data_IF_153265775744
#
_entry.id   IF_153265775744
#
_cell.length_a   1.000
_cell.length_b   1.000
_cell.length_c   1.000
_cell.angle_alpha   90.00
_cell.angle_beta   90.00
_cell.angle_gamma   90.00
#
_symmetry.space_group_name_H-M   'P 1'
#
loop_
_entity.id
_entity.type
_entity.pdbx_description
1 polymer ?
#
# COMPACT_ATOMS: atom_id res chain seq x y z
N UNK A 1 8.44 -27.39 -3.42
CA UNK A 1 7.60 -27.12 -2.28
C UNK A 1 6.54 -28.27 -3.18
N UNK A 2 6.30 -28.66 -3.87
CA UNK A 2 5.77 -29.76 -4.42
C UNK A 2 6.60 -31.08 -4.18
N UNK A 3 7.41 -31.65 -3.53
CA UNK A 3 8.08 -32.81 -3.00
C UNK A 3 7.94 -32.85 -1.56
N UNK A 4 7.90 -31.61 -1.08
CA UNK A 4 8.13 -31.58 0.78
C UNK A 4 6.63 -31.05 1.74
N UNK A 5 5.77 -30.91 0.74
CA UNK A 5 4.61 -30.27 1.35
C UNK A 5 3.14 -31.19 0.52
N UNK A 6 2.86 -32.42 1.13
CA UNK A 6 1.59 -33.36 0.70
C UNK A 6 0.52 -32.64 1.71
N UNK A 7 -0.47 -31.77 -0.04
CA UNK A 7 -1.57 -31.52 0.80
C UNK A 7 -2.88 -32.70 0.38
N UNK A 8 -3.90 -32.66 1.41
CA UNK A 8 -5.05 -33.57 1.37
C UNK A 8 -5.67 -33.12 0.04
N UNK A 9 -5.95 -34.63 -0.67
CA UNK A 9 -6.26 -34.60 -1.84
C UNK A 9 -7.77 -33.69 -2.28
N UNK A 10 -8.64 -33.68 -0.89
CA UNK A 10 -9.71 -32.53 -1.52
C UNK A 10 -9.43 -31.28 -0.84
N UNK A 11 -8.10 -30.70 -0.84
CA UNK A 11 -8.09 -29.46 -1.17
C UNK A 11 -8.60 -28.45 -2.38
N UNK A 12 -9.08 -27.70 -2.68
CA UNK A 12 -9.96 -26.71 -2.87
C UNK A 12 -9.00 -25.61 -3.49
N UNK A 13 -8.64 -25.07 -4.87
CA UNK A 13 -7.87 -24.19 -5.19
C UNK A 13 -8.68 -23.22 -5.83
N UNK A 14 -8.38 -21.79 -5.32
CA UNK A 14 -8.93 -20.52 -6.23
C UNK A 14 -8.01 -20.07 -7.40
N UNK A 15 -8.41 -18.97 -8.02
CA UNK A 15 -7.64 -18.19 -9.46
C UNK A 15 -7.88 -17.06 -8.74
N UNK A 16 -8.84 -16.24 -8.55
CA UNK A 16 -9.35 -15.32 -8.18
C UNK A 16 -10.33 -14.97 -7.08
N UNK A 17 -10.50 -13.60 -7.13
CA UNK A 17 -11.68 -12.38 -6.20
C UNK A 17 -12.96 -13.67 -6.02
N UNK A 18 -13.59 -13.66 -7.01
CA UNK A 18 -14.91 -14.40 -7.34
C UNK A 18 -15.10 -16.23 -6.50
N UNK A 19 -13.65 -16.63 -6.81
CA UNK A 19 -13.99 -17.94 -6.01
C UNK A 19 -13.72 -18.12 -4.31
N UNK A 20 -13.13 -17.30 -3.49
CA UNK A 20 -13.34 -17.10 -2.43
C UNK A 20 -14.56 -16.32 -1.85
N UNK A 21 -15.11 -15.75 -2.44
CA UNK A 21 -16.63 -15.66 -1.88
C UNK A 21 -17.98 -16.36 -0.86
N UNK A 22 -17.93 -16.16 0.18
CA UNK A 22 -19.01 -16.73 0.69
C UNK A 22 -18.71 -18.08 0.95
N UNK A 23 -16.83 -18.40 0.99
CA UNK A 23 -16.73 -19.88 1.21
C UNK A 23 -15.13 -19.37 2.39
N UNK A 24 -14.70 -18.22 2.65
CA UNK A 24 -13.60 -18.17 3.15
C UNK A 24 -13.91 -17.59 3.98
N UNK A 25 -13.56 -17.82 5.39
CA UNK A 25 -13.40 -16.75 6.43
C UNK A 25 -12.51 -16.00 6.87
N UNK A 26 -11.05 -16.40 6.73
CA UNK A 26 -9.49 -15.97 6.50
C UNK A 26 -9.26 -16.23 5.69
N UNK A 27 -7.86 -15.07 4.89
CA UNK A 27 -6.94 -15.72 3.61
C UNK A 27 -5.47 -15.29 4.55
N UNK A 28 -4.58 -16.77 4.31
CA UNK A 28 -3.46 -16.72 4.57
C UNK A 28 -2.52 -16.35 4.09
N UNK A 29 -1.81 -15.27 3.96
CA UNK A 29 -0.25 -14.60 3.17
C UNK A 29 1.04 -15.47 3.91
N UNK A 30 1.52 -15.97 2.74
CA UNK A 30 2.96 -16.94 3.47
C UNK A 30 3.91 -16.13 2.90
N UNK A 31 4.52 -15.30 3.20
CA UNK A 31 5.82 -14.36 2.22
C UNK A 31 6.29 -12.48 3.10
N UNK A 32 6.34 -12.32 2.60
CA UNK A 32 6.58 -10.30 2.76
C UNK A 32 5.72 -9.65 2.40
N UNK A 33 5.78 -8.11 2.58
CA UNK A 33 4.75 -7.46 2.84
C UNK A 33 4.36 -7.19 1.46
N UNK A 34 5.20 -7.61 0.04
CA UNK A 34 4.65 -7.86 -1.11
C UNK A 34 3.64 -8.99 -1.54
N UNK A 35 4.22 -9.95 -0.78
CA UNK A 35 3.21 -11.02 -1.27
C UNK A 35 2.14 -10.84 -0.60
N UNK A 36 1.60 -10.33 0.70
CA UNK A 36 0.38 -9.67 1.06
C UNK A 36 -0.24 -8.36 0.25
N UNK A 37 0.84 -7.64 0.18
CA UNK A 37 0.16 -6.34 -1.33
C UNK A 37 -0.82 -7.08 -2.61
N UNK A 38 -0.01 -8.84 -3.01
CA UNK A 38 -0.96 -9.51 -3.96
C UNK A 38 -2.12 -9.98 -3.68
N UNK A 39 -2.33 -10.50 -2.26
CA UNK A 39 -3.34 -10.66 -1.79
C UNK A 39 -4.82 -9.77 -1.51
N UNK A 40 -4.45 -8.56 -2.01
CA UNK A 40 -5.39 -7.40 -1.52
C UNK A 40 -6.03 -7.62 -3.35
N UNK A 41 -5.70 -7.80 -4.53
CA UNK A 41 -6.02 -8.04 -5.55
C UNK A 41 -7.19 -9.67 -5.63
N UNK A 42 -7.28 -9.97 -4.42
CA UNK A 42 -7.80 -11.11 -4.18
C UNK A 42 -9.37 -11.06 -3.36
N UNK A 43 -9.13 -10.25 -2.44
CA UNK A 43 -9.90 -9.84 -1.47
C UNK A 43 -10.94 -8.77 -2.10
N UNK A 44 -10.27 -7.85 -2.27
CA UNK A 44 -11.06 -6.64 -2.81
C UNK A 44 -11.64 -6.23 -1.80
N UNK A 45 -13.10 -5.58 -2.02
CA UNK A 45 -13.57 -5.40 -1.12
C UNK A 45 -14.92 -6.18 -0.52
N UNK A 46 -14.41 -7.52 -0.42
CA UNK A 46 -15.17 -9.02 0.11
C UNK A 46 -15.19 -8.54 1.90
N UNK A 47 -14.23 -7.84 2.18
CA UNK A 47 -14.11 -8.04 4.29
C UNK A 47 -13.39 -9.12 4.59
N UNK A 48 -13.13 -9.77 3.81
CA UNK A 48 -12.16 -11.14 3.98
C UNK A 48 -10.75 -10.57 4.91
N UNK A 49 -10.75 -10.81 6.13
CA UNK A 49 -9.73 -10.37 7.08
C UNK A 49 -8.32 -11.40 6.50
N UNK A 50 -7.51 -10.72 6.44
CA UNK A 50 -6.03 -11.18 5.60
C UNK A 50 -4.84 -11.34 7.13
N UNK A 51 -4.39 -12.41 7.03
CA UNK A 51 -3.31 -12.50 8.04
C UNK A 51 -2.26 -13.16 7.72
N UNK A 52 -0.62 -12.07 7.26
CA UNK A 52 0.08 -12.31 7.13
C UNK A 52 1.76 -12.84 8.02
N UNK A 53 1.91 -14.01 7.39
CA UNK A 53 2.68 -14.47 8.00
C UNK A 53 4.28 -14.40 7.38
N UNK A 54 5.28 -14.26 7.53
CA UNK A 54 6.58 -13.80 7.36
C UNK A 54 7.13 -14.81 7.19
N UNK A 55 7.77 -15.40 6.20
CA UNK A 55 8.83 -16.03 6.03
C UNK A 55 10.67 -15.59 5.61
N UNK A 56 10.49 -14.01 5.61
CA UNK A 56 11.48 -13.42 5.40
C UNK A 56 12.30 -12.33 6.77
N UNK A 57 12.62 -11.21 6.11
CA UNK A 57 12.37 -10.00 7.09
C UNK A 57 11.06 -9.33 7.46
N UNK A 58 11.44 -9.28 9.03
CA UNK A 58 9.84 -8.92 9.44
C UNK A 58 9.44 -7.20 8.87
N UNK A 59 8.00 -7.81 8.68
CA UNK A 59 7.97 -6.52 7.66
C UNK A 59 6.39 -5.49 7.99
N UNK A 60 6.01 -4.44 7.60
CA UNK A 60 4.56 -3.63 8.46
C UNK A 60 3.73 -4.00 8.49
N UNK A 61 3.48 -5.30 7.33
CA UNK A 61 2.27 -5.74 7.28
C UNK A 61 1.85 -7.62 7.86
N UNK A 62 3.19 -7.92 6.81
CA UNK A 62 3.32 -9.22 7.81
C UNK A 62 4.58 -9.72 8.90
N UNK A 63 3.78 -9.07 10.14
CA UNK A 63 3.90 -9.10 11.02
C UNK A 63 4.96 -10.97 12.02
N UNK A 64 3.84 -11.21 11.89
CA UNK A 64 4.09 -12.66 12.29
C UNK A 64 5.19 -13.47 11.74
N UNK A 65 6.18 -14.18 12.58
CA UNK A 65 7.33 -14.68 12.29
C UNK A 65 6.84 -15.95 12.14
N UNK A 66 7.75 -16.90 11.50
CA UNK A 66 7.90 -18.37 10.85
C UNK A 66 7.78 -19.13 12.13
N UNK A 67 8.49 -18.72 13.01
CA UNK A 67 8.42 -19.39 14.27
C UNK A 67 6.91 -19.58 15.14
N UNK A 68 5.73 -18.72 14.99
CA UNK A 68 4.82 -18.30 15.52
C UNK A 68 3.87 -18.86 15.27
N UNK A 69 3.88 -19.30 14.18
CA UNK A 69 2.53 -20.00 12.72
C UNK A 69 1.90 -20.57 14.18
N UNK A 70 2.52 -21.95 14.82
CA UNK A 70 1.39 -22.42 15.91
C UNK A 70 0.57 -22.01 16.68
N UNK A 71 0.98 -20.75 17.27
CA UNK A 71 0.49 -19.76 18.09
C UNK A 71 -0.63 -18.91 17.12
N UNK A 72 -0.31 -18.28 16.25
CA UNK A 72 -0.94 -17.34 15.05
C UNK A 72 -2.82 -18.42 14.91
N UNK A 73 -2.50 -19.66 14.48
CA UNK A 73 -3.21 -20.80 13.93
C UNK A 73 -4.28 -21.26 15.37
N UNK A 74 -3.50 -21.07 16.57
CA UNK A 74 -4.33 -21.52 17.80
C UNK A 74 -5.12 -19.99 18.23
N UNK A 75 -4.64 -19.22 18.13
CA UNK A 75 -5.23 -17.55 18.27
C UNK A 75 -6.03 -17.47 17.14
N UNK A 76 -6.04 -17.75 15.95
CA UNK A 76 -6.91 -17.61 14.85
C UNK A 76 -8.18 -18.39 15.14
N UNK A 77 -8.09 -19.86 15.32
CA UNK A 77 -9.26 -20.68 16.22
C UNK A 77 -10.24 -20.47 17.10
N UNK A 78 -9.46 -19.72 18.35
CA UNK A 78 -10.31 -19.02 19.18
C UNK A 78 -10.55 -18.13 18.91
N UNK A 79 -10.58 -17.24 18.10
CA UNK A 79 -11.12 -15.99 17.36
C UNK A 79 -10.13 -14.74 18.53
N UNK A 80 -9.09 -14.92 19.13
CA UNK A 80 -8.51 -14.18 19.83
C UNK A 80 -7.07 -12.88 19.30
N UNK A 81 -8.11 -12.49 18.07
CA UNK A 81 -7.46 -11.28 17.62
C UNK A 81 -7.94 -9.97 17.35
N UNK A 82 -7.68 -8.88 16.93
CA UNK A 82 -8.16 -7.96 16.26
C UNK A 82 -7.94 -7.16 14.96
N UNK A 83 -9.07 -6.53 14.28
CA UNK A 83 -8.81 -6.46 13.13
C UNK A 83 -8.78 -5.01 12.91
N UNK A 84 -7.26 -4.77 12.04
CA UNK A 84 -6.74 -3.31 12.01
C UNK A 84 -7.39 -3.23 10.51
N UNK A 85 -8.10 -2.16 10.48
CA UNK A 85 -8.98 -1.61 9.31
C UNK A 85 -7.70 -0.73 8.60
N UNK A 86 -7.78 -1.17 7.33
CA UNK A 86 -6.78 -0.12 6.52
C UNK A 86 -7.33 0.64 5.34
N UNK A 87 -7.45 2.03 5.22
CA UNK A 87 -7.42 2.73 4.64
C UNK A 87 -7.15 2.35 3.03
N UNK A 88 -7.25 2.73 1.95
CA UNK A 88 -7.07 2.40 0.19
C UNK A 88 -6.78 3.80 -0.30
N UNK A 89 -5.85 4.09 -1.25
CA UNK A 89 -6.10 4.92 -2.25
C UNK A 89 -7.28 4.85 -3.37
N UNK A 90 -8.09 5.41 -4.17
CA UNK A 90 -8.54 4.60 -5.72
C UNK A 90 -8.14 5.78 -6.46
N UNK A 91 -7.99 5.34 -7.84
CA UNK A 91 -7.71 5.77 -8.45
C UNK A 91 -8.57 5.74 -9.91
N UNK A 92 -8.91 7.03 -10.29
CA UNK A 92 -10.04 7.10 -11.61
C UNK A 92 -9.31 7.72 -12.83
N UNK A 93 -9.31 7.47 -14.17
CA UNK A 93 -9.17 7.55 -14.92
C UNK A 93 -9.95 7.06 -16.20
N UNK A 94 -9.75 7.59 -17.44
CA UNK A 94 -10.89 7.32 -18.69
C UNK A 94 -11.05 6.09 -18.77
N UNK A 95 -9.92 5.45 -18.76
CA UNK A 95 -9.61 3.77 -19.13
C UNK A 95 -9.56 3.05 -17.95
N UNK A 96 -9.87 3.04 -16.70
CA UNK A 96 -9.39 2.24 -15.81
C UNK A 96 -8.22 1.64 -15.90
N UNK A 97 -7.22 2.15 -15.30
CA UNK A 97 -5.62 1.60 -15.44
C UNK A 97 -5.33 0.67 -15.25
N UNK A 98 -6.09 -0.08 -13.88
CA UNK A 98 -5.71 -1.37 -13.44
C UNK A 98 -7.31 -1.94 -13.42
N UNK A 99 -7.87 -1.68 -14.26
CA UNK A 99 -9.29 -2.52 -14.32
C UNK A 99 -10.21 -2.26 -13.29
N UNK A 100 -10.33 -3.50 -12.48
CA UNK A 100 -11.15 -3.92 -11.06
C UNK A 100 -10.12 -3.60 -9.72
N UNK A 101 -8.85 -3.35 -9.90
CA UNK A 101 -7.87 -2.88 -9.05
C UNK A 101 -7.34 -1.88 -9.19
N UNK A 102 -8.29 -0.67 -9.16
CA UNK A 102 -8.10 0.45 -9.23
C UNK A 102 -7.53 1.19 -7.90
N UNK A 103 -7.37 0.39 -6.77
CA UNK A 103 -6.62 0.50 -5.41
C UNK A 103 -5.51 0.23 -4.93
N UNK A 104 -4.86 1.32 -4.04
CA UNK A 104 -3.80 1.30 -3.26
C UNK A 104 -3.54 0.93 -1.70
N UNK A 105 -3.13 -0.02 -1.58
CA UNK A 105 -3.46 -0.08 0.26
C UNK A 105 -1.75 0.73 0.89
N UNK A 106 -0.78 0.76 -0.46
CA UNK A 106 0.87 2.10 -0.06
C UNK A 106 0.28 3.24 -0.30
N UNK A 107 0.39 3.03 -2.02
CA UNK A 107 0.84 4.42 -2.54
C UNK A 107 0.58 4.42 -3.79
N UNK A 108 -0.05 5.19 -4.76
CA UNK A 108 -0.07 5.46 -5.63
C UNK A 108 0.88 6.24 -6.41
N UNK A 109 2.24 6.04 -7.43
CA UNK A 109 2.94 6.68 -7.50
C UNK A 109 2.86 6.94 -8.81
N UNK A 110 2.69 8.55 -9.57
CA UNK A 110 2.80 9.07 -10.92
C UNK A 110 4.95 9.25 -11.00
N UNK A 111 5.14 8.68 -12.39
CA UNK A 111 6.70 8.67 -12.48
C UNK A 111 7.14 9.09 -13.86
N UNK A 112 8.33 10.00 -14.24
CA UNK A 112 8.97 9.55 -15.22
C UNK A 112 9.31 8.25 -15.76
N UNK A 113 9.07 8.36 -17.34
CA UNK A 113 8.98 6.61 -17.79
C UNK A 113 10.20 6.82 -18.27
N UNK A 114 11.29 8.15 -18.75
CA UNK A 114 12.58 8.56 -19.50
C UNK A 114 13.74 9.29 -18.48
N UNK A 115 14.43 8.55 -18.42
CA UNK A 115 15.20 9.25 -17.70
C UNK A 115 16.44 10.37 -18.08
N UNK A 116 15.67 11.07 -18.82
CA UNK A 116 16.36 12.46 -19.85
C UNK A 116 15.53 13.78 -19.55
N UNK A 117 14.51 13.63 -18.97
CA UNK A 117 13.50 15.37 -19.05
C UNK A 117 13.15 14.46 -18.02
N UNK A 118 12.82 15.84 -17.44
CA UNK A 118 11.77 16.03 -15.69
C UNK A 118 10.47 15.95 -16.46
N UNK A 119 9.36 15.87 -15.45
CA UNK A 119 8.27 15.89 -15.80
C UNK A 119 7.40 16.91 -14.89
N UNK A 120 6.43 18.13 -15.02
CA UNK A 120 6.11 18.94 -14.37
C UNK A 120 4.33 18.22 -13.84
N UNK A 121 4.24 17.85 -12.77
CA UNK A 121 3.07 17.04 -11.93
C UNK A 121 1.90 18.64 -11.36
N UNK A 122 0.90 19.05 -12.38
CA UNK A 122 0.09 20.16 -11.77
C UNK A 122 -0.94 19.26 -10.66
N UNK A 123 -0.94 19.64 -9.37
CA UNK A 123 -2.08 18.72 -8.86
C UNK A 123 -2.96 19.83 -8.32
N UNK A 124 -4.04 19.20 -7.74
CA UNK A 124 -5.12 19.81 -7.57
C UNK A 124 -5.53 19.34 -6.33
N UNK A 125 -6.25 19.72 -5.16
CA UNK A 125 -6.84 19.21 -4.53
C UNK A 125 -8.57 19.69 -4.51
N UNK A 126 -9.40 19.32 -4.73
CA UNK A 126 -10.59 19.75 -4.90
C UNK A 126 -11.22 20.72 -5.32
N UNK A 127 -10.62 20.79 -6.85
CA UNK A 127 -10.52 21.68 -7.97
C UNK A 127 -9.56 22.72 -7.83
N UNK A 128 -8.85 23.02 -6.54
CA UNK A 128 -7.72 24.00 -6.19
C UNK A 128 -6.84 23.31 -6.40
N UNK A 129 -5.73 24.62 -6.98
CA UNK A 129 -4.87 24.25 -7.57
C UNK A 129 -3.69 24.69 -6.08
N UNK A 130 -2.85 23.10 -6.02
CA UNK A 130 -2.11 23.44 -4.84
C UNK A 130 -0.68 23.64 -5.55
N UNK A 131 0.10 23.05 -6.52
CA UNK A 131 1.57 22.90 -6.69
C UNK A 131 1.50 22.52 -7.80
N UNK A 132 2.65 22.92 -8.66
CA UNK A 132 3.26 22.62 -9.78
C UNK A 132 4.62 21.99 -9.32
N UNK A 133 4.36 20.55 -9.64
CA UNK A 133 5.98 19.66 -9.22
C UNK A 133 6.89 19.40 -10.25
N UNK A 134 8.16 20.10 -9.87
CA UNK A 134 9.47 19.84 -10.86
C UNK A 134 10.03 19.11 -10.59
N UNK A 135 9.76 17.27 -10.98
CA UNK A 135 10.29 16.04 -10.43
C UNK A 135 10.49 15.20 -10.82
N UNK A 136 11.07 13.55 -10.48
CA UNK A 136 10.87 12.67 -11.23
C UNK A 136 9.90 12.11 -11.12
N UNK A 137 9.14 12.39 -9.98
CA UNK A 137 7.39 11.69 -9.67
C UNK A 137 6.98 12.48 -8.09
N UNK A 138 5.51 11.89 -7.76
CA UNK A 138 4.73 12.14 -7.21
C UNK A 138 3.98 11.34 -6.49
N UNK A 139 4.32 10.77 -5.55
CA UNK A 139 3.79 9.47 -4.88
C UNK A 139 2.87 9.92 -3.79
N UNK A 140 1.79 9.08 -3.60
CA UNK A 140 0.13 9.72 -3.02
C UNK A 140 0.12 8.47 -2.01
N UNK A 141 0.50 8.85 -0.96
CA UNK A 141 0.80 7.17 -0.18
C UNK A 141 -0.74 7.51 0.99
N UNK A 142 -0.86 6.09 1.61
CA UNK A 142 -1.76 5.84 2.80
C UNK A 142 -1.02 6.29 4.10
N UNK A 143 -1.21 6.16 5.52
CA UNK A 143 -1.04 5.71 6.54
C UNK A 143 0.13 4.96 6.24
N UNK A 144 -0.77 4.01 5.92
CA UNK A 144 -0.28 2.26 5.54
C UNK A 144 1.29 2.43 4.76
N UNK A 145 1.07 3.11 3.82
CA UNK A 145 2.48 3.38 2.75
C UNK A 145 2.93 4.14 3.00
N UNK A 146 2.47 4.55 4.16
CA UNK A 146 3.92 6.32 4.46
C UNK A 146 5.46 5.60 4.50
N UNK A 147 5.44 4.36 5.47
CA UNK A 147 6.77 3.44 6.03
C UNK A 147 7.11 2.56 4.33
N UNK A 148 6.77 2.90 3.27
CA UNK A 148 6.96 2.09 2.23
C UNK A 148 7.98 2.63 1.27
N UNK A 149 7.45 3.24 -0.16
CA UNK A 149 8.45 4.02 -0.77
C UNK A 149 8.46 5.62 -0.39
N UNK A 150 7.31 6.21 -0.26
CA UNK A 150 7.08 7.78 0.56
C UNK A 150 8.24 7.80 1.58
N UNK A 151 8.35 6.82 2.48
CA UNK A 151 9.72 7.30 3.85
C UNK A 151 10.92 6.99 3.13
N UNK A 152 11.60 6.35 1.82
CA UNK A 152 12.47 6.47 1.50
C UNK A 152 12.86 7.64 0.93
N UNK A 153 11.56 8.41 0.27
CA UNK A 153 11.86 9.74 -0.50
C UNK A 153 10.95 10.77 0.28
N UNK A 154 11.54 10.93 1.78
CA UNK A 154 11.89 11.68 2.87
C UNK A 154 10.09 11.97 3.32
N UNK A 155 8.71 11.40 3.03
CA UNK A 155 7.55 11.31 3.62
C UNK A 155 8.07 11.06 5.23
N UNK A 156 6.90 11.63 5.89
CA UNK A 156 6.71 11.51 7.11
C UNK A 156 6.11 9.86 8.02
N UNK A 157 6.80 9.28 8.79
CA UNK A 157 5.41 8.09 9.24
C UNK A 157 4.68 8.42 10.02
N UNK A 158 3.61 7.80 9.21
CA UNK A 158 2.10 8.04 9.67
C UNK A 158 1.85 6.90 10.36
N UNK A 159 0.87 7.07 11.60
CA UNK A 159 -0.09 6.21 12.47
C UNK A 159 -0.92 5.73 11.88
N UNK A 160 -1.32 4.70 11.36
CA UNK A 160 -1.81 3.76 9.89
C UNK A 160 -3.53 4.42 10.37
N UNK A 161 -4.19 4.91 11.60
CA UNK A 161 -5.66 5.23 12.24
C UNK A 161 -5.78 6.71 11.93
N UNK A 162 -4.71 7.29 11.47
CA UNK A 162 -4.36 9.08 11.74
C UNK A 162 -5.49 9.86 10.25
N UNK A 163 -6.57 9.26 9.39
CA UNK A 163 -7.03 9.64 8.32
C UNK A 163 -6.79 10.46 7.35
N UNK A 164 -5.05 10.47 7.13
CA UNK A 164 -5.12 11.23 6.01
C UNK A 164 -4.27 10.49 5.07
N UNK A 165 -4.17 11.47 4.00
CA UNK A 165 -2.79 10.85 3.05
C UNK A 165 -2.21 12.12 2.69
N UNK A 166 -0.77 11.48 2.36
CA UNK A 166 0.66 12.55 2.40
C UNK A 166 0.77 12.57 0.57
N UNK A 167 1.29 13.62 0.32
CA UNK A 167 1.88 13.95 -0.94
C UNK A 167 3.19 14.22 -0.66
N UNK A 168 4.08 13.01 -1.45
CA UNK A 168 5.70 13.01 -1.38
C UNK A 168 6.36 13.42 -2.73
N UNK A 169 7.21 14.42 -2.47
CA UNK A 169 7.57 14.69 -4.40
C UNK A 169 8.86 13.51 -4.45
N UNK A 170 9.47 12.78 -5.28
CA UNK A 170 10.84 12.05 -5.70
C UNK A 170 11.26 13.48 -6.63
N UNK A 171 12.34 13.94 -5.85
CA UNK A 171 13.46 14.53 -6.05
C UNK A 171 13.26 15.32 -6.58
N UNK A 172 12.72 16.40 -5.76
CA UNK A 172 11.99 17.46 -6.83
C UNK A 172 13.10 18.45 -6.98
N UNK A 173 13.00 19.59 -7.68
CA UNK A 173 14.22 20.47 -8.39
C UNK A 173 14.37 22.00 -7.47
N UNK A 174 12.92 21.88 -7.02
CA UNK A 174 12.86 22.59 -6.11
C UNK A 174 12.63 22.73 -4.83
N UNK A 175 13.83 23.57 -4.28
CA UNK A 175 14.47 22.84 -2.74
C UNK A 175 13.60 23.71 -1.75
N UNK A 176 12.20 23.84 -1.73
CA UNK A 176 11.45 24.78 -0.84
C UNK A 176 10.26 23.87 -0.59
N UNK A 177 10.12 22.65 -2.00
CA UNK A 177 8.82 21.60 -1.68
C UNK A 177 9.42 20.44 -0.80
N UNK A 178 8.19 20.18 0.00
CA UNK A 178 8.32 19.80 1.48
C UNK A 178 6.82 18.34 1.13
N UNK A 179 6.94 17.48 1.56
CA UNK A 179 5.70 16.54 1.83
C UNK A 179 4.78 17.51 2.32
N UNK A 180 3.26 17.07 1.86
CA UNK A 180 2.27 17.67 2.55
C UNK A 180 1.31 16.80 2.80
N UNK A 181 0.61 16.68 4.50
CA UNK A 181 0.01 15.93 4.58
C UNK A 181 -1.51 16.57 4.38
N UNK A 182 -2.60 15.77 4.06
CA UNK A 182 -3.96 16.64 3.76
C UNK A 182 -4.96 15.32 4.11
N UNK A 183 -6.27 15.33 4.72
CA UNK A 183 -7.19 14.46 4.94
C UNK A 183 -7.79 13.66 3.62
N UNK A 184 -8.04 12.43 4.45
CA UNK A 184 -8.18 11.32 3.38
C UNK A 184 -9.42 11.43 2.48
N UNK A 185 -10.72 12.61 3.10
CA UNK A 185 -11.75 12.70 2.47
C UNK A 185 -11.77 13.29 0.90
N UNK A 186 -10.11 14.41 0.78
CA UNK A 186 -10.34 15.13 0.10
C UNK A 186 -10.13 14.59 -1.44
N UNK A 187 -10.20 15.03 -2.95
CA UNK A 187 -10.23 14.66 -4.42
C UNK A 187 -8.94 14.93 -4.84
N UNK A 188 -7.85 14.41 -4.78
CA UNK A 188 -6.64 15.01 -5.85
C UNK A 188 -6.69 14.75 -7.02
N UNK A 189 -6.15 15.70 -8.02
CA UNK A 189 -6.33 15.65 -9.61
C UNK A 189 -5.26 16.07 -10.03
N UNK A 190 -4.14 15.19 -10.97
CA UNK A 190 -3.44 15.78 -11.37
C UNK A 190 -3.33 15.74 -12.97
N UNK A 191 -2.70 16.41 -13.60
CA UNK A 191 -2.37 16.88 -15.28
C UNK A 191 -1.01 16.97 -15.20
N UNK A 192 -0.26 16.49 -16.29
CA UNK A 192 1.09 16.24 -16.30
C UNK A 192 1.54 16.83 -17.41
N UNK A 193 2.56 18.05 -17.74
CA UNK A 193 3.18 18.46 -18.60
C UNK A 193 5.50 17.57 -18.31
N UNK A 194 4.79 16.57 -20.06
CA UNK A 194 6.65 16.12 -19.97
C UNK A 194 7.03 16.62 -21.70
N UNK A 195 7.80 16.48 -22.04
CA UNK A 195 8.48 16.37 -22.94
C UNK A 195 8.11 14.90 -23.65
N UNK A 196 8.30 14.02 -22.76
CA UNK A 196 7.81 12.42 -23.34
C UNK A 196 6.61 12.47 -23.52
N UNK A 197 5.95 11.85 -24.17
CA UNK A 197 4.65 11.75 -24.59
C UNK A 197 3.97 10.32 -23.16
N UNK A 198 4.72 10.12 -22.87
CA UNK A 198 4.36 8.42 -21.84
C UNK A 198 4.60 8.91 -20.43
N UNK A 199 3.70 9.21 -19.11
CA UNK A 199 4.26 8.35 -18.04
C UNK A 199 4.36 7.05 -17.67
N UNK A 200 4.27 6.97 -16.26
CA UNK A 200 4.70 5.89 -15.02
C UNK A 200 3.40 5.99 -14.08
N UNK A 201 2.14 5.41 -14.13
CA UNK A 201 1.60 5.32 -13.12
C UNK A 201 1.60 4.12 -12.07
N UNK A 202 1.98 4.10 -10.57
CA UNK A 202 2.28 2.69 -10.26
C UNK A 202 1.27 2.68 -9.21
N UNK A 203 0.35 1.23 -9.07
CA UNK A 203 -0.80 1.20 -8.59
C UNK A 203 -0.24 -0.11 -6.75
N UNK A 204 0.69 0.52 -5.90
CA UNK A 204 1.27 -0.28 -4.84
C UNK A 204 2.15 -1.44 -6.51
N UNK A 205 2.34 -2.37 -6.17
CA UNK A 205 3.78 -3.57 -7.16
C UNK A 205 3.12 -3.57 -8.55
N UNK A 206 1.89 -2.69 -9.02
CA UNK A 206 1.54 -2.56 -10.19
C UNK A 206 1.99 -1.60 -11.10
N UNK A 207 2.39 -1.27 -12.57
CA UNK A 207 2.64 -0.81 -13.14
C UNK A 207 1.83 -0.37 -14.52
N UNK A 208 1.40 0.57 -15.02
CA UNK A 208 0.76 0.93 -16.63
C UNK A 208 1.61 2.29 -16.70
N UNK A 209 1.51 2.23 -18.49
CA UNK A 209 2.11 2.99 -18.66
C UNK A 209 0.87 4.39 -19.07
N UNK A 210 0.82 5.74 -18.84
CA UNK A 210 -0.36 6.26 -19.51
C UNK A 210 0.24 7.43 -20.08
N UNK A 211 -0.59 8.26 -21.61
CA UNK A 211 -0.61 8.88 -21.91
C UNK A 211 -0.24 10.35 -21.22
N UNK A 212 0.57 11.67 -21.15
CA UNK A 212 0.53 12.95 -20.71
C UNK A 212 -1.08 13.46 -21.01
N UNK A 213 -1.93 13.33 -21.91
CA UNK A 213 -3.66 13.37 -22.23
C UNK A 213 -4.50 13.25 -21.02
N UNK A 214 -4.12 11.84 -20.80
CA UNK A 214 -4.86 11.53 -19.44
C UNK A 214 -5.18 12.49 -18.05
N UNK A 215 -5.97 12.58 -17.56
CA UNK A 215 -6.24 13.14 -16.53
C UNK A 215 -6.21 11.52 -14.85
N UNK A 216 -5.43 12.40 -13.99
CA UNK A 216 -5.94 11.30 -13.10
C UNK A 216 -6.24 11.70 -11.53
N UNK A 217 -7.04 10.80 -11.32
CA UNK A 217 -8.22 11.74 -9.85
C UNK A 217 -8.00 10.23 -8.83
N UNK A 218 -7.30 10.71 -8.11
CA UNK A 218 -7.15 9.81 -6.50
C UNK A 218 -7.97 10.46 -5.21
N UNK A 219 -8.86 9.60 -4.76
CA UNK A 219 -9.55 9.68 -3.84
C UNK A 219 -9.44 8.34 -3.20
N UNK A 220 -10.16 8.62 -1.51
CA UNK A 220 -10.09 7.67 -0.33
C UNK A 220 -10.95 6.27 -1.18
N UNK A 221 -10.62 5.07 -1.16
CA UNK A 221 -11.42 4.01 -1.88
C UNK A 221 -12.47 3.65 -0.86
N UNK A 222 -13.79 3.49 -1.28
CA UNK A 222 -14.98 3.18 -0.79
C UNK A 222 -14.80 2.13 0.28
N UNK A 223 -13.93 1.70 0.58
CA UNK A 223 -14.06 0.18 1.77
C UNK A 223 -12.61 0.32 1.93
N UNK A 224 -12.56 -1.10 3.09
CA UNK A 224 -11.09 -1.02 3.79
C UNK A 224 -10.77 -1.76 3.77
N UNK A 225 -9.65 -2.81 3.81
CA UNK A 225 -9.16 -3.88 3.92
C UNK A 225 -8.91 -4.09 5.89
N UNK A 226 -9.42 -5.73 5.72
CA UNK A 226 -9.04 -6.34 7.10
C UNK A 226 -7.44 -6.72 7.30
N UNK A 227 -6.80 -6.11 8.19
CA UNK A 227 -5.77 -7.08 8.86
C UNK A 227 -5.79 -7.87 9.74
N UNK A 228 -5.62 -9.04 10.03
CA UNK A 228 -5.64 -9.54 11.34
C UNK A 228 -4.17 -9.69 12.14
N UNK A 229 -4.91 -8.80 13.27
CA UNK A 229 -3.47 -9.00 14.36
C UNK A 229 -3.66 -9.45 15.68
N UNK A 230 -2.59 -10.20 15.75
CA UNK A 230 -2.52 -10.81 17.16
C UNK A 230 -2.76 -10.03 18.47
N UNK A 231 -2.89 -10.50 19.30
CA UNK A 231 -3.54 -9.52 20.73
C UNK A 231 -1.57 -9.34 21.51
N UNK A 232 -1.08 -9.39 21.15
CA UNK A 232 0.86 -9.66 21.58
C UNK A 232 1.47 -8.63 20.78
N UNK A 233 0.63 -8.19 19.52
CA UNK A 233 1.53 -7.45 18.71
C UNK A 233 1.15 -5.65 18.30
N UNK A 234 1.77 -5.18 18.29
CA UNK A 234 1.42 -3.56 18.52
C UNK A 234 2.34 -2.93 17.04
N UNK A 235 1.40 -1.75 16.87
CA UNK A 235 2.08 -1.17 15.72
C UNK A 235 3.40 -0.33 16.11
N UNK A 236 2.94 0.01 16.90
CA UNK A 236 4.62 0.85 17.48
C UNK A 236 5.97 -0.17 17.99
N UNK A 237 5.46 -1.31 18.34
CA UNK A 237 6.54 -2.64 18.91
C UNK A 237 6.99 -2.70 17.17
N UNK A 238 6.41 -3.18 15.66
CA UNK A 238 6.91 -3.37 14.77
C UNK A 238 7.81 -2.50 14.46
N UNK A 239 7.33 -1.20 14.51
CA UNK A 239 8.32 0.91 14.20
C UNK A 239 9.53 0.59 14.38
N UNK A 240 9.40 0.33 16.01
CA UNK A 240 10.73 0.41 16.98
C UNK A 240 11.65 -0.84 16.14
N UNK A 241 10.85 -2.01 15.89
CA UNK A 241 11.70 -3.22 15.80
C UNK A 241 12.64 -3.05 14.12
N UNK A 242 11.48 -1.92 13.43
CA UNK A 242 12.06 -2.41 11.88
C UNK A 242 12.89 -1.13 12.00
N UNK A 243 12.57 -0.16 12.34
CA UNK A 243 14.00 1.21 12.20
C UNK A 243 14.82 1.54 13.44
N UNK A 244 14.61 0.92 14.27
CA UNK A 244 15.32 0.69 15.26
C UNK A 244 15.03 2.16 16.33
N UNK A 245 14.33 2.39 16.21
CA UNK A 245 13.58 3.49 16.32
C UNK A 245 13.99 3.83 18.13
N UNK A 246 14.80 4.75 18.49
CA UNK A 246 14.70 4.92 19.73
C UNK A 246 15.67 3.84 20.59
N UNK A 247 16.87 3.16 19.51
CA UNK A 247 17.97 2.44 20.45
C UNK A 247 18.75 3.70 20.84
N UNK A 248 19.17 3.76 21.93
CA UNK A 248 19.99 4.24 22.28
C UNK A 248 21.20 3.56 23.37
N UNK A 249 22.51 3.65 23.49
CA UNK A 249 23.44 3.03 23.88
C UNK A 249 23.28 3.35 25.72
N UNK A 250 22.84 4.40 25.55
CA UNK A 250 23.05 4.55 27.63
C UNK A 250 21.41 3.25 27.98
N UNK A 251 20.65 2.86 26.98
CA UNK A 251 19.91 1.74 27.40
C UNK A 251 20.46 0.41 27.85
N UNK A 252 21.80 0.15 27.33
CA UNK A 252 22.67 -1.05 27.50
C UNK A 252 23.31 -0.97 28.36
#
# INVERSE_FOLDING_TARGET
IKDKVKLPSDIQVFNGHGDLLGQTDVLVSLGGDGTLLDTLSLIRDSGIPVIGINFGRLGFLASINKGEIKKAFEALQNKEYSLDKRTLLSIASKHRLFGDENFALNDITIHRRDNSAMMIIHAYMNDEFVNSYWADGLIIATPTGSTAYSLSCGGPIIYPSSENFVITPIAPHNLNVRPFIIPDSVSLTFEIEARSAKFLVSCDSRTETVDKSVKITLNKAGFHVNLIRLNNESYLTTLRNKLLWGIDTRNY
#
